data_IF_661709427175
#
_entry.id   IF_661709427175
#
_cell.length_a   1.000
_cell.length_b   1.000
_cell.length_c   1.000
_cell.angle_alpha   90.00
_cell.angle_beta   90.00
_cell.angle_gamma   90.00
#
_symmetry.space_group_name_H-M   'P 1'
#
loop_
_entity.id
_entity.type
_entity.pdbx_description
1 polymer ?
#
# COMPACT_ATOMS: atom_id res chain seq x y z
N UNK A 1 25.24 9.20 6.74
CA UNK A 1 24.10 8.17 6.19
C UNK A 1 22.79 8.71 7.35
N UNK A 2 21.79 9.00 6.89
CA UNK A 2 20.39 9.72 7.88
C UNK A 2 20.11 8.24 8.35
N UNK A 3 20.26 8.13 9.58
CA UNK A 3 19.14 6.79 9.43
C UNK A 3 17.52 7.35 9.58
N UNK A 4 16.70 7.17 8.54
CA UNK A 4 15.64 7.13 7.85
C UNK A 4 15.14 6.67 9.28
N UNK A 5 13.74 6.57 9.83
CA UNK A 5 12.85 5.63 9.95
C UNK A 5 11.75 4.96 9.18
N UNK A 6 11.99 3.78 9.57
CA UNK A 6 11.08 2.88 8.99
C UNK A 6 9.31 2.85 9.86
N UNK A 7 8.50 3.41 8.83
CA UNK A 7 7.09 3.56 8.93
C UNK A 7 6.17 2.34 8.02
N UNK A 8 5.32 2.07 9.04
CA UNK A 8 4.48 0.66 7.92
C UNK A 8 3.41 1.16 8.02
N UNK A 9 2.72 1.08 6.71
CA UNK A 9 1.17 1.79 6.20
C UNK A 9 0.18 0.70 5.63
N UNK A 10 -0.90 0.37 6.64
CA UNK A 10 -1.87 -0.36 5.96
C UNK A 10 -2.65 -0.12 4.57
N UNK A 11 -2.31 -1.21 4.20
CA UNK A 11 -3.09 -1.12 2.63
C UNK A 11 -4.38 -2.32 2.04
N UNK A 12 -5.57 -1.52 1.91
CA UNK A 12 -6.77 -2.72 1.45
C UNK A 12 -5.96 -2.79 -0.01
N UNK A 13 -6.07 -4.08 0.25
CA UNK A 13 -5.74 -4.82 -0.99
C UNK A 13 -7.13 -5.67 -1.50
N UNK A 14 -7.08 -5.36 -2.84
CA UNK A 14 -8.60 -5.87 -3.34
C UNK A 14 -8.61 -5.79 -4.88
N UNK A 15 -9.25 -6.79 -5.70
CA UNK A 15 -9.51 -7.21 -7.17
C UNK A 15 -10.53 -6.15 -7.60
N UNK A 16 -10.50 -5.46 -8.63
CA UNK A 16 -11.11 -4.63 -9.39
C UNK A 16 -10.81 -4.78 -11.25
N UNK A 17 -11.74 -5.57 -11.21
CA UNK A 17 -12.30 -6.06 -12.56
C UNK A 17 -10.93 -7.02 -13.33
N UNK A 18 -10.34 -6.38 -13.93
CA UNK A 18 -8.67 -7.21 -14.96
C UNK A 18 -7.31 -6.64 -14.02
N UNK A 19 -7.44 -5.93 -12.58
CA UNK A 19 -6.91 -5.29 -12.03
C UNK A 19 -6.96 -5.19 -10.78
N UNK A 20 -5.39 -4.90 -9.94
CA UNK A 20 -5.53 -4.92 -8.24
C UNK A 20 -5.40 -3.62 -8.09
N UNK A 21 -6.30 -3.78 -6.93
CA UNK A 21 -6.05 -2.46 -6.40
C UNK A 21 -5.00 -2.20 -4.94
N UNK A 22 -4.57 -1.09 -4.37
CA UNK A 22 -3.61 -1.07 -3.29
C UNK A 22 -4.32 0.43 -2.52
N UNK A 23 -5.20 0.52 -1.47
CA UNK A 23 -5.78 1.67 -1.51
C UNK A 23 -4.79 1.95 0.32
N UNK A 24 -4.14 3.14 0.58
CA UNK A 24 -3.75 3.22 1.83
C UNK A 24 -4.83 4.28 2.14
N UNK A 25 -5.72 4.14 2.99
CA UNK A 25 -6.89 5.42 3.30
C UNK A 25 -5.89 6.65 3.87
N UNK A 26 -5.41 5.89 5.17
CA UNK A 26 -4.82 7.30 5.79
C UNK A 26 -3.68 8.16 5.17
N UNK A 27 -3.51 7.81 4.09
CA UNK A 27 -2.56 8.48 2.84
C UNK A 27 -3.59 9.16 1.91
N UNK A 28 -4.60 8.45 1.77
CA UNK A 28 -5.86 9.07 0.38
C UNK A 28 -5.16 8.83 -0.52
N UNK A 29 -4.30 7.48 -0.69
CA UNK A 29 -3.44 7.43 -1.80
C UNK A 29 -3.96 5.82 -2.51
N UNK A 30 -3.92 5.73 -3.91
CA UNK A 30 -4.07 4.02 -4.02
C UNK A 30 -3.35 4.09 -5.15
N UNK A 31 -2.58 3.13 -5.60
CA UNK A 31 -2.26 2.48 -6.84
C UNK A 31 -2.54 1.01 -7.13
N UNK A 32 -2.50 1.13 -8.21
CA UNK A 32 -3.20 0.10 -9.46
C UNK A 32 -2.29 -1.22 -10.25
N UNK A 33 -2.13 -2.13 -10.27
CA UNK A 33 -0.95 -2.81 -10.48
C UNK A 33 -2.14 -4.67 -11.14
N UNK A 34 -1.36 -5.06 -12.53
CA UNK A 34 -1.92 -6.37 -13.31
C UNK A 34 -1.97 -7.71 -11.87
N UNK A 35 -1.03 -7.11 -10.93
CA UNK A 35 -1.10 -8.46 -10.09
C UNK A 35 -1.02 -7.49 -8.74
N UNK A 36 -1.32 -7.94 -7.69
CA UNK A 36 -1.57 -8.23 -5.86
C UNK A 36 -0.05 -7.48 -5.71
N UNK A 37 0.86 -8.03 -5.98
CA UNK A 37 2.60 -7.81 -5.79
C UNK A 37 2.81 -5.99 -6.49
N UNK A 38 2.22 -6.33 -7.77
CA UNK A 38 2.53 -4.72 -8.46
C UNK A 38 1.39 -3.64 -7.68
N UNK A 39 0.40 -3.58 -7.47
CA UNK A 39 -0.22 -2.67 -6.85
C UNK A 39 0.28 -2.20 -5.39
N UNK A 40 1.07 -3.15 -4.50
CA UNK A 40 1.85 -2.89 -3.50
C UNK A 40 2.93 -2.15 -4.00
N UNK A 41 4.02 -2.91 -4.83
CA UNK A 41 4.67 -1.82 -4.83
C UNK A 41 4.71 -0.27 -5.55
N UNK A 42 3.76 -0.11 -6.66
CA UNK A 42 3.78 0.79 -6.90
C UNK A 42 3.22 1.95 -5.86
N UNK A 43 2.02 1.41 -5.06
CA UNK A 43 1.66 2.12 -3.87
C UNK A 43 2.83 2.45 -2.94
N UNK A 44 4.09 1.47 -2.93
CA UNK A 44 5.34 1.52 -1.54
C UNK A 44 5.86 3.06 -2.35
N UNK A 45 6.32 2.52 -3.83
CA UNK A 45 6.94 3.34 -4.76
C UNK A 45 6.97 5.27 -4.59
N UNK A 46 5.60 5.34 -4.42
CA UNK A 46 4.72 6.37 -4.55
C UNK A 46 4.62 6.74 -3.57
N UNK A 47 4.39 6.19 -2.23
CA UNK A 47 4.39 6.52 -0.79
C UNK A 47 6.36 7.08 -0.56
N UNK A 48 7.08 6.32 -0.90
CA UNK A 48 8.77 6.70 -0.86
C UNK A 48 9.27 7.46 -1.15
N UNK A 49 8.60 8.29 -2.54
CA UNK A 49 8.70 9.54 -3.33
C UNK A 49 8.18 10.90 -2.60
N UNK A 50 7.52 10.25 -2.32
CA UNK A 50 6.35 11.71 -1.42
C UNK A 50 6.55 11.97 0.02
N UNK A 51 7.54 10.88 0.66
CA UNK A 51 8.04 11.09 2.16
C UNK A 51 9.16 10.68 2.10
N UNK A 52 10.27 11.23 1.23
CA UNK A 52 11.36 10.44 1.47
C UNK A 52 12.84 10.71 2.46
N UNK A 53 11.98 11.56 3.52
CA UNK A 53 12.74 11.49 4.88
C UNK A 53 12.35 9.98 5.45
N UNK A 54 11.34 9.26 5.22
CA UNK A 54 11.08 8.16 5.49
C UNK A 54 11.44 6.99 4.85
N UNK A 55 11.62 5.64 5.41
CA UNK A 55 11.61 4.59 5.05
C UNK A 55 10.32 4.00 5.19
N UNK A 56 9.51 3.72 3.65
CA UNK A 56 7.65 3.67 4.33
C UNK A 56 7.99 2.02 3.54
N UNK A 57 7.07 0.98 4.24
CA UNK A 57 6.64 -0.25 3.91
C UNK A 57 5.18 -0.46 3.95
N UNK A 58 4.47 -1.22 3.17
CA UNK A 58 3.50 -1.30 3.17
C UNK A 58 3.00 -2.88 3.70
N UNK A 59 1.63 -2.59 4.30
CA UNK A 59 1.30 -4.07 4.95
C UNK A 59 -0.09 -3.77 4.34
N UNK A 60 0.22 -5.02 3.47
CA UNK A 60 -1.09 -5.94 3.14
C UNK A 60 -2.32 -6.27 3.84
N UNK A 61 -3.82 -5.70 3.64
CA UNK A 61 -4.68 -6.07 4.34
C UNK A 61 -5.89 -6.78 3.11
N UNK A 62 -6.22 -7.97 2.96
CA UNK A 62 -6.93 -8.66 1.72
C UNK A 62 -8.17 -8.44 2.46
N UNK A 63 -9.20 -8.33 1.57
CA UNK A 63 -10.54 -7.90 1.77
C UNK A 63 -11.60 -9.21 2.06
N UNK A 64 -11.23 -10.82 2.56
CA UNK A 64 -11.33 -11.62 2.94
C UNK A 64 -10.62 -11.26 4.73
N UNK A 65 -9.83 -10.99 4.71
CA UNK A 65 -8.93 -10.36 6.26
C UNK A 65 -10.27 -9.27 7.19
N UNK A 66 -10.53 -8.00 6.08
CA UNK A 66 -11.25 -7.37 6.63
C UNK A 66 -12.86 -7.49 6.68
N UNK A 67 -13.52 -8.65 6.52
CA UNK A 67 -14.73 -8.99 6.10
C UNK A 67 -14.78 -9.68 7.70
N UNK A 68 -13.87 -10.19 8.36
CA UNK A 68 -13.97 -10.89 9.98
C UNK A 68 -14.26 -9.73 10.72
N UNK A 69 -13.96 -8.16 10.43
CA UNK A 69 -13.88 -7.59 11.44
C UNK A 69 -14.96 -6.53 11.79
N UNK A 70 -16.05 -6.88 10.88
CA UNK A 70 -17.23 -6.07 11.27
C UNK A 70 -18.65 -7.47 10.92
#
# INVERSE_FOLDING_TARGET
MSNKINIEYPALIYKKNAFFVANCVMFNLSAIGRTEVQAIENLQKSMNQALSEYNISIIPIYESQYMKLI
#
